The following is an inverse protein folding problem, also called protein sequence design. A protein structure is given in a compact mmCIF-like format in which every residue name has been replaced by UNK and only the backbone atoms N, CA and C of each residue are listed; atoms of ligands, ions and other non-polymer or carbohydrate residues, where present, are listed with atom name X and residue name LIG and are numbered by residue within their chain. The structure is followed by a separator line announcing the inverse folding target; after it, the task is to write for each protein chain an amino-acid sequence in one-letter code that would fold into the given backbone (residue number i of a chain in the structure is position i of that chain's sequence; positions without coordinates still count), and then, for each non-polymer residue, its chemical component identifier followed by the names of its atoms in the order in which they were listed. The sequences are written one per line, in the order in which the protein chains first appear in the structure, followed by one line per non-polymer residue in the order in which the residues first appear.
data_IF_619969367236
#
_entry.id   IF_619969367236
#
_cell.length_a   1.000
_cell.length_b   1.000
_cell.length_c   1.000
_cell.angle_alpha   90.00
_cell.angle_beta   90.00
_cell.angle_gamma   90.00
#
_symmetry.space_group_name_H-M   'P 1'
#
loop_
_entity.id
_entity.type
_entity.pdbx_description
1 polymer ?
#
# COMPACT_ATOMS: atom_id res chain seq x y z
N UNK A 1 24.34 -3.52 -21.89
CA UNK A 1 23.38 -2.70 -21.02
C UNK A 1 23.35 -2.73 -19.56
N UNK A 2 24.34 -1.96 -18.36
CA UNK A 2 24.50 -2.05 -17.02
C UNK A 2 23.25 -1.34 -16.84
N UNK A 3 22.61 -1.84 -15.46
CA UNK A 3 21.41 -1.39 -14.47
C UNK A 3 22.54 -0.57 -13.36
N UNK A 4 22.28 0.54 -13.22
CA UNK A 4 23.19 1.46 -12.75
C UNK A 4 22.84 0.88 -10.79
N UNK A 5 23.64 0.05 -10.20
CA UNK A 5 24.02 0.25 -9.13
C UNK A 5 23.72 1.23 -8.05
N UNK A 6 22.70 2.13 -7.99
CA UNK A 6 23.30 3.19 -6.91
C UNK A 6 22.89 2.86 -5.83
N UNK A 7 23.65 3.10 -4.60
CA UNK A 7 23.84 2.63 -3.25
C UNK A 7 22.11 3.30 -2.95
N UNK A 8 21.35 2.48 -1.72
CA UNK A 8 19.93 3.50 -1.25
C UNK A 8 20.79 4.82 -0.57
N UNK A 9 21.65 4.82 -0.18
CA UNK A 9 22.73 6.13 0.69
C UNK A 9 22.63 7.03 -0.21
N UNK A 10 22.77 7.35 -1.42
CA UNK A 10 22.26 8.26 -2.93
C UNK A 10 20.64 8.63 -3.47
N UNK A 11 19.93 7.68 -2.68
CA UNK A 11 18.31 8.14 -2.98
C UNK A 11 17.96 9.52 -2.07
N UNK A 12 17.81 10.62 -2.84
CA UNK A 12 17.31 11.58 -1.36
C UNK A 12 15.88 11.38 -1.40
N UNK A 13 15.61 10.11 -0.39
CA UNK A 13 14.38 10.00 -0.17
C UNK A 13 13.94 11.00 0.90
N UNK A 14 13.30 12.45 -0.20
CA UNK A 14 13.40 13.60 0.24
C UNK A 14 12.36 13.60 1.81
N UNK A 15 11.98 14.62 2.50
CA UNK A 15 11.40 14.52 3.52
C UNK A 15 9.61 14.07 3.11
N UNK A 16 9.31 14.35 1.92
CA UNK A 16 7.87 14.12 1.63
C UNK A 16 7.89 12.72 2.04
N UNK A 17 8.67 11.05 1.38
CA UNK A 17 8.34 9.81 1.53
C UNK A 17 8.77 9.70 3.06
N UNK A 18 9.32 10.15 3.99
CA UNK A 18 9.75 9.83 5.55
C UNK A 18 8.22 10.32 5.63
N UNK A 19 7.25 11.68 5.23
CA UNK A 19 6.15 12.10 5.97
C UNK A 19 4.96 11.07 5.48
N UNK A 20 5.10 11.09 4.25
CA UNK A 20 3.73 9.68 3.64
C UNK A 20 4.15 8.57 4.79
N UNK A 21 5.03 8.21 4.58
CA UNK A 21 5.42 6.77 5.17
C UNK A 21 5.06 6.77 7.03
N UNK A 22 5.11 7.86 7.56
CA UNK A 22 4.92 8.28 9.00
C UNK A 22 3.11 8.26 9.22
N UNK A 23 2.80 9.13 8.41
CA UNK A 23 1.27 9.23 8.04
C UNK A 23 0.38 7.90 7.60
N UNK A 24 0.85 7.51 7.18
CA UNK A 24 0.89 5.59 7.12
C UNK A 24 0.56 4.53 7.95
N UNK A 25 1.60 4.64 8.21
CA UNK A 25 1.85 3.94 9.58
C UNK A 25 0.84 4.51 11.27
N UNK A 26 0.91 5.84 11.11
CA UNK A 26 0.09 6.50 12.15
C UNK A 26 -1.48 5.55 11.85
N UNK A 27 -1.88 5.95 10.41
CA UNK A 27 -3.33 5.61 10.54
C UNK A 27 -3.51 4.01 10.31
N UNK A 28 -2.69 3.40 10.12
CA UNK A 28 -2.81 2.02 10.23
C UNK A 28 -2.67 1.05 12.04
N UNK A 29 -1.50 2.12 12.85
CA UNK A 29 -1.57 1.69 14.08
C UNK A 29 -2.51 2.12 14.81
N UNK A 30 -3.02 3.16 14.39
CA UNK A 30 -4.40 3.95 15.24
C UNK A 30 -5.62 3.44 15.14
N UNK A 31 -6.02 2.64 14.46
CA UNK A 31 -7.35 2.60 14.07
C UNK A 31 -7.45 1.05 13.70
N UNK A 32 -8.96 0.77 14.06
CA UNK A 32 -9.58 -0.25 14.06
C UNK A 32 -9.73 -1.43 13.03
N UNK A 33 -10.02 -0.14 12.12
CA UNK A 33 -10.64 -1.14 10.53
C UNK A 33 -9.70 -0.67 9.56
N UNK A 34 -9.50 -1.13 8.45
CA UNK A 34 -9.07 -0.90 7.25
C UNK A 34 -9.61 -0.01 6.66
N UNK A 35 -11.15 0.56 6.72
CA UNK A 35 -11.61 1.50 6.08
C UNK A 35 -11.37 2.79 7.11
N UNK A 36 -11.48 2.35 8.17
CA UNK A 36 -10.96 3.59 9.47
C UNK A 36 -9.39 4.28 8.73
N UNK A 37 -8.76 3.47 8.82
CA UNK A 37 -7.43 3.74 8.45
C UNK A 37 -6.77 4.19 7.33
N UNK A 38 -7.91 3.65 6.30
CA UNK A 38 -7.23 4.26 4.97
C UNK A 38 -8.09 5.75 4.22
N UNK A 39 -9.38 5.82 5.47
CA UNK A 39 -9.95 6.97 4.82
C UNK A 39 -9.26 8.36 6.13
N UNK A 40 -8.92 7.95 7.44
CA UNK A 40 -7.95 8.62 8.38
C UNK A 40 -6.45 9.08 7.24
N UNK A 41 -6.07 8.07 7.05
CA UNK A 41 -4.87 8.42 6.15
C UNK A 41 -5.33 9.76 4.84
N UNK A 42 -6.04 9.38 4.03
CA UNK A 42 -6.83 10.09 2.91
C UNK A 42 -6.78 11.82 3.81
N UNK A 43 -7.38 11.50 4.71
CA UNK A 43 -7.93 12.72 5.13
C UNK A 43 -7.21 13.87 5.69
N UNK A 44 -5.70 13.48 6.12
CA UNK A 44 -4.49 14.37 6.02
C UNK A 44 -4.02 15.09 4.92
N UNK A 45 -4.77 14.99 3.67
CA UNK A 45 -4.83 16.05 2.59
C UNK A 45 -3.36 16.12 1.54
N UNK A 46 -2.75 16.73 2.69
CA UNK A 46 -1.20 17.21 2.09
C UNK A 46 -0.65 16.70 0.85
N UNK A 47 -0.65 14.95 0.63
CA UNK A 47 -0.57 13.67 -0.71
C UNK A 47 -1.44 12.95 -0.30
N UNK A 48 -2.87 13.06 0.03
CA UNK A 48 -3.66 12.23 -0.08
C UNK A 48 -3.67 10.75 -0.92
N UNK A 49 -3.30 11.00 -1.91
CA UNK A 49 -3.21 9.89 -3.55
C UNK A 49 -2.12 8.47 -2.44
N UNK A 50 -1.09 9.30 -2.80
CA UNK A 50 0.28 8.68 -2.26
C UNK A 50 -0.35 8.17 -0.89
N UNK A 51 -0.37 8.77 -0.03
CA UNK A 51 -0.57 8.52 1.73
C UNK A 51 -1.67 7.27 1.50
N UNK A 52 -2.97 7.27 0.89
CA UNK A 52 -3.94 6.42 0.98
C UNK A 52 -3.52 5.38 0.36
N UNK A 53 -2.61 5.38 -0.92
CA UNK A 53 -1.96 4.41 -1.48
C UNK A 53 -0.92 3.30 -0.77
N UNK A 54 0.20 3.78 0.43
CA UNK A 54 0.61 3.48 0.96
C UNK A 54 0.15 2.77 2.36
N UNK A 55 -0.92 3.38 2.63
CA UNK A 55 -2.00 3.12 3.83
C UNK A 55 -2.75 1.89 3.51
N UNK A 56 -3.51 1.97 2.63
CA UNK A 56 -4.12 0.94 1.95
C UNK A 56 -2.77 -0.56 1.28
N UNK A 57 -2.00 -0.61 1.37
CA UNK A 57 -1.05 -1.86 0.84
C UNK A 57 -0.81 -2.02 2.13
N UNK A 58 -0.45 -0.92 3.23
CA UNK A 58 -0.12 -1.62 5.16
C UNK A 58 -1.41 -2.27 5.70
N UNK A 59 -2.41 -1.50 5.18
CA UNK A 59 -3.63 -1.50 5.95
C UNK A 59 -4.30 -3.49 5.21
N UNK A 60 -4.38 -3.36 4.09
CA UNK A 60 -4.55 -4.85 3.25
C UNK A 60 -3.66 -5.86 3.79
N UNK A 61 -2.30 -5.83 3.76
CA UNK A 61 -1.55 -6.86 4.31
C UNK A 61 -1.73 -7.07 6.10
N UNK A 62 -2.28 -6.12 6.79
CA UNK A 62 -2.55 -5.98 8.44
C UNK A 62 -4.37 -7.30 8.12
N UNK A 63 -5.27 -6.73 7.54
CA UNK A 63 -6.91 -6.92 7.39
C UNK A 63 -7.19 -7.60 6.38
N UNK A 64 -6.37 -8.32 5.48
CA UNK A 64 -6.51 -8.84 4.24
C UNK A 64 -7.95 -8.27 3.86
N UNK A 65 -8.32 -9.08 2.38
CA UNK A 65 -8.90 -8.57 1.62
C UNK A 65 -10.38 -8.50 1.69
N UNK A 66 -10.47 -9.67 2.93
CA UNK A 66 -12.13 -9.63 3.14
C UNK A 66 -12.56 -8.24 4.36
N UNK A 67 -11.69 -7.52 4.55
CA UNK A 67 -11.96 -5.98 5.26
C UNK A 67 -12.29 -5.10 4.28
N UNK A 68 -11.74 -5.24 2.80
CA UNK A 68 -12.14 -4.18 2.17
C UNK A 68 -13.90 -3.91 2.36
N UNK A 69 -14.10 -2.78 2.40
CA UNK A 69 -15.61 -2.97 2.01
C UNK A 69 -16.39 -3.38 0.77
N UNK A 70 -17.00 -3.48 0.21
CA UNK A 70 -17.64 -4.16 -0.82
C UNK A 70 -17.95 -3.00 -2.22
N UNK A 71 -18.35 -1.92 -1.19
CA UNK A 71 -18.57 -0.81 -2.15
C UNK A 71 -17.37 -0.49 -2.46
N UNK A 72 -16.57 -0.42 -2.06
CA UNK A 72 -15.23 0.15 -2.64
C UNK A 72 -14.39 -0.94 -4.01
N UNK A 73 -14.63 -1.96 -3.53
CA UNK A 73 -14.43 -3.13 -4.77
C UNK A 73 -15.47 -2.94 -5.84
N UNK A 74 -16.90 -2.48 -5.62
CA UNK A 74 -17.60 -2.64 -7.02
C UNK A 74 -17.28 -1.33 -7.80
N UNK A 75 -16.49 -0.36 -7.14
CA UNK A 75 -16.24 0.79 -8.00
C UNK A 75 -14.60 0.22 -8.27
N UNK A 76 -13.81 -0.08 -8.07
CA UNK A 76 -12.73 0.06 -8.26
C UNK A 76 -11.87 -0.70 -9.81
N UNK A 77 -11.70 -0.04 -10.29
CA UNK A 77 -11.49 -0.04 -11.99
C UNK A 77 -10.08 -1.14 -12.06
N UNK A 78 -10.00 -1.82 -12.78
CA UNK A 78 -9.00 -3.37 -12.95
C UNK A 78 -9.17 -4.10 -11.79
N UNK A 79 -10.26 -4.01 -10.92
CA UNK A 79 -9.85 -5.05 -9.71
C UNK A 79 -10.04 -6.63 -10.37
N UNK A 80 -10.22 -7.24 -11.21
CA UNK A 80 -9.59 -8.27 -11.37
C UNK A 80 -8.52 -9.12 -11.71
N UNK A 81 -8.02 -7.77 -12.57
CA UNK A 81 -6.37 -7.58 -12.83
C UNK A 81 -5.26 -7.71 -11.95
N UNK A 82 -5.49 -6.90 -11.02
CA UNK A 82 -4.91 -6.36 -9.70
C UNK A 82 -5.18 -7.53 -8.37
N UNK A 83 -6.56 -8.50 -8.74
CA UNK A 83 -6.86 -9.45 -7.60
C UNK A 83 -5.79 -10.66 -8.67
N UNK A 84 -5.56 -10.83 -9.91
CA UNK A 84 -4.74 -11.90 -10.86
C UNK A 84 -3.27 -11.45 -10.32
N UNK A 85 -2.83 -10.37 -10.38
CA UNK A 85 -1.27 -9.76 -9.94
C UNK A 85 -0.93 -10.51 -8.68
N UNK A 86 -2.30 -9.98 -7.84
CA UNK A 86 -1.60 -10.60 -6.35
C UNK A 86 -1.67 -11.70 -6.48
N UNK A 87 -2.75 -12.67 -6.95
CA UNK A 87 -2.44 -14.09 -6.80
C UNK A 87 -0.86 -14.42 -7.35
N UNK A 88 -0.74 -14.38 -8.39
CA UNK A 88 0.50 -14.40 -9.55
C UNK A 88 2.03 -14.32 -8.72
N UNK A 89 2.15 -12.70 -8.10
CA UNK A 89 2.87 -13.09 -7.15
C UNK A 89 3.08 -13.68 -5.99
N UNK A 90 1.84 -14.20 -5.28
CA UNK A 90 2.27 -15.22 -3.95
C UNK A 90 2.89 -16.52 -4.52
N UNK A 91 2.04 -16.71 -5.83
CA UNK A 91 2.59 -17.96 -6.30
C UNK A 91 4.12 -17.56 -6.66
N UNK A 92 4.36 -16.52 -7.25
CA UNK A 92 6.14 -16.48 -7.68
C UNK A 92 6.86 -16.52 -6.24
N UNK A 93 6.31 -15.68 -5.08
CA UNK A 93 7.36 -15.81 -3.96
C UNK A 93 7.35 -17.61 -3.03
N UNK A 94 6.13 -18.40 -3.72
CA UNK A 94 6.03 -19.55 -2.78
C UNK A 94 7.05 -20.64 -3.87
N UNK A 95 7.21 -20.31 -4.77
CA UNK A 95 8.10 -21.09 -5.01
C UNK A 95 9.60 -20.37 -5.54
N UNK A 96 10.13 -19.70 -5.10
CA UNK A 96 11.20 -19.33 -4.82
C UNK A 96 11.53 -19.15 -3.62
N UNK A 97 11.39 -20.12 -2.78
CA UNK A 97 11.80 -20.56 -1.07
C UNK A 97 11.91 -22.04 -1.19
N UNK A 98 12.24 -22.89 -2.45
CA UNK A 98 12.81 -24.10 -2.65
C UNK A 98 13.83 -24.53 -3.07
#
# INVERSE_FOLDING_TARGET
MAVPQQRADTLKAGGWVLATLQSAFWAVLRHSSLEEAIVAAVNLGDDADTTGAVAGALAGARWGLGAIPQRWLDTLRGRDELLQLADALLDLSLRGTS
#
